data_IF_833468877091
#
_entry.id   IF_833468877091
#
_cell.length_a   1.000
_cell.length_b   1.000
_cell.length_c   1.000
_cell.angle_alpha   90.00
_cell.angle_beta   90.00
_cell.angle_gamma   90.00
#
_symmetry.space_group_name_H-M   'P 1'
#
loop_
_entity.id
_entity.type
_entity.pdbx_description
1 polymer ?
#
# COMPACT_ATOMS: atom_id res chain seq x y z
N UNK A 1 8.52 -12.18 -20.87
CA UNK A 1 8.44 -12.38 -19.65
C UNK A 1 7.38 -13.46 -19.27
N UNK A 2 7.93 -14.63 -18.45
CA UNK A 2 6.39 -15.52 -18.24
C UNK A 2 5.29 -14.92 -17.10
N UNK A 3 3.92 -14.96 -17.73
CA UNK A 3 3.42 -14.79 -16.41
C UNK A 3 2.96 -14.88 -15.23
N UNK A 4 3.65 -16.39 -15.10
CA UNK A 4 3.88 -17.24 -13.84
C UNK A 4 4.19 -16.38 -13.01
N UNK A 5 5.32 -15.52 -13.46
CA UNK A 5 6.12 -14.83 -12.35
C UNK A 5 5.47 -13.61 -11.08
N UNK A 6 4.54 -13.69 -11.95
CA UNK A 6 3.11 -12.43 -10.65
C UNK A 6 2.33 -12.90 -10.56
N UNK A 7 1.99 -14.15 -10.12
CA UNK A 7 1.18 -15.54 -9.83
C UNK A 7 1.84 -15.21 -7.96
N UNK A 8 0.45 -14.81 -7.28
CA UNK A 8 1.02 -14.83 -5.59
C UNK A 8 -0.60 -15.47 -5.23
N UNK A 9 -0.07 -15.88 -3.92
CA UNK A 9 -1.43 -16.46 -3.16
C UNK A 9 -2.30 -15.25 -2.57
N UNK A 10 -3.50 -14.89 -3.09
CA UNK A 10 -4.92 -14.31 -2.58
C UNK A 10 -5.84 -14.78 -2.23
N UNK A 11 -6.17 -14.71 -0.81
CA UNK A 11 -7.80 -15.37 -0.46
C UNK A 11 -8.29 -14.55 -0.62
N UNK A 12 -9.36 -14.94 -0.86
CA UNK A 12 -10.51 -14.32 -1.27
C UNK A 12 -11.59 -13.51 -0.24
N UNK A 13 -10.73 -13.49 1.23
CA UNK A 13 -11.81 -12.58 2.21
C UNK A 13 -10.74 -11.50 2.10
N UNK A 14 -10.02 -11.37 1.95
CA UNK A 14 -8.66 -9.93 1.87
C UNK A 14 -9.11 -9.47 0.58
N UNK A 15 -9.98 -9.39 -0.33
CA UNK A 15 -10.53 -8.99 -1.46
C UNK A 15 -11.77 -7.99 -0.79
N UNK A 16 -11.15 -6.24 -0.81
CA UNK A 16 -12.32 -5.72 -0.25
C UNK A 16 -13.13 -5.54 -0.96
N UNK A 17 -14.92 -5.52 -0.29
CA UNK A 17 -16.03 -5.45 -1.64
C UNK A 17 -16.65 -4.18 -1.18
N UNK A 18 -16.36 -3.23 -0.20
CA UNK A 18 -16.79 -1.78 -0.21
C UNK A 18 -15.34 -1.24 0.83
N UNK A 19 -14.75 0.39 0.29
CA UNK A 19 -14.07 0.65 1.27
C UNK A 19 -14.29 1.33 2.41
N UNK A 20 -13.15 1.39 3.25
CA UNK A 20 -13.47 1.43 4.78
C UNK A 20 -14.43 3.31 4.72
N UNK A 21 -14.92 3.17 6.06
CA UNK A 21 -15.93 4.11 6.25
C UNK A 21 -15.35 5.51 5.88
N UNK A 22 -14.56 5.54 6.89
CA UNK A 22 -13.49 6.72 6.45
C UNK A 22 -12.39 6.12 5.77
N UNK A 23 -12.02 7.36 4.50
CA UNK A 23 -10.95 6.52 3.29
C UNK A 23 -9.49 6.45 4.36
N UNK A 24 -9.46 7.79 5.25
CA UNK A 24 -8.02 7.55 5.23
C UNK A 24 -7.82 7.17 6.70
N UNK A 25 -8.86 6.38 7.53
CA UNK A 25 -8.77 4.69 7.81
C UNK A 25 -7.79 3.60 7.59
N UNK A 26 -7.64 3.73 5.88
CA UNK A 26 -7.20 2.50 5.09
C UNK A 26 -5.80 2.36 5.47
N UNK A 27 -5.06 1.03 5.32
CA UNK A 27 -4.25 0.44 5.73
C UNK A 27 -3.09 1.34 4.24
N UNK A 28 -1.50 1.78 5.02
CA UNK A 28 -1.11 1.82 3.48
C UNK A 28 0.58 1.15 3.64
N UNK A 29 0.91 0.64 3.01
CA UNK A 29 2.04 -0.46 2.98
C UNK A 29 2.92 0.76 2.24
N UNK A 30 4.16 1.17 2.84
CA UNK A 30 5.25 1.64 2.67
C UNK A 30 6.26 0.69 2.07
N UNK A 31 7.00 1.15 1.02
CA UNK A 31 8.04 0.16 0.47
C UNK A 31 9.38 1.15 0.02
N UNK A 32 10.54 1.07 0.85
CA UNK A 32 11.92 1.35 0.66
C UNK A 32 11.96 0.63 -0.53
N UNK A 33 12.42 1.48 -1.98
CA UNK A 33 12.95 0.90 -3.07
C UNK A 33 14.70 0.22 -3.27
N UNK A 34 15.51 1.38 -2.45
CA UNK A 34 16.70 1.35 -2.30
C UNK A 34 17.27 0.30 -1.02
N UNK A 35 16.31 0.09 -0.18
CA UNK A 35 16.49 -0.89 0.90
C UNK A 35 15.87 -2.40 1.06
N UNK A 36 14.84 -2.49 0.48
CA UNK A 36 13.40 -3.24 0.41
C UNK A 36 12.87 -3.13 1.77
N UNK A 37 12.85 -2.21 2.70
CA UNK A 37 12.14 -1.88 3.86
C UNK A 37 10.78 -1.90 3.97
N UNK A 38 10.41 -2.57 4.76
CA UNK A 38 8.41 -2.87 4.83
C UNK A 38 8.08 -2.05 5.73
N UNK A 39 7.22 -1.20 5.77
CA UNK A 39 6.41 -0.18 6.74
C UNK A 39 5.15 -0.24 6.54
N UNK A 40 4.13 -0.91 7.46
CA UNK A 40 2.89 -0.43 7.88
C UNK A 40 2.37 0.61 8.31
N UNK A 41 1.07 1.46 7.95
CA UNK A 41 0.98 2.63 8.08
C UNK A 41 -0.57 2.82 7.99
N UNK A 42 -0.83 4.19 8.35
CA UNK A 42 -2.24 4.47 8.14
C UNK A 42 -2.31 5.80 6.75
N UNK A 43 -2.97 5.54 6.09
CA UNK A 43 -3.23 6.75 5.12
C UNK A 43 -3.40 8.19 5.84
N UNK A 44 -3.72 8.60 6.44
CA UNK A 44 -3.35 9.42 7.31
C UNK A 44 -2.31 9.83 7.44
N UNK A 45 -1.28 9.13 7.57
CA UNK A 45 0.11 9.54 7.77
C UNK A 45 0.90 9.76 6.69
N UNK A 46 0.21 9.87 5.32
CA UNK A 46 0.52 9.86 3.81
C UNK A 46 1.48 11.57 3.47
N UNK A 47 0.81 12.64 4.55
CA UNK A 47 1.92 14.24 4.29
C UNK A 47 2.84 13.93 4.86
N UNK A 48 3.60 12.81 5.76
CA UNK A 48 4.69 12.71 6.16
C UNK A 48 5.99 12.14 5.38
N UNK A 49 5.54 11.74 4.38
CA UNK A 49 6.30 11.12 2.79
C UNK A 49 6.36 12.41 1.81
N UNK A 50 5.90 13.31 2.00
CA UNK A 50 5.81 14.42 1.07
C UNK A 50 6.82 15.64 1.33
N UNK A 51 7.71 16.28 0.56
CA UNK A 51 8.33 17.39 0.57
C UNK A 51 8.13 18.39 -0.28
N UNK A 52 8.37 19.52 0.06
CA UNK A 52 7.76 21.07 -0.63
C UNK A 52 7.53 21.04 -2.21
N UNK A 53 8.99 20.51 -2.34
CA UNK A 53 8.76 20.04 -4.35
C UNK A 53 8.21 18.46 -4.96
N UNK A 54 7.16 18.03 -4.30
CA UNK A 54 6.05 16.67 -4.83
C UNK A 54 5.23 17.51 -5.46
N UNK A 55 4.56 17.15 -6.76
CA UNK A 55 3.78 17.24 -7.26
C UNK A 55 2.58 16.35 -7.25
#
# INVERSE_FOLDING_TARGET
MKLSQFRFDLPLNLIAQHPTKKREESRMMVIDRKTGNIENRTFRDIMDYFDDKDV
#
